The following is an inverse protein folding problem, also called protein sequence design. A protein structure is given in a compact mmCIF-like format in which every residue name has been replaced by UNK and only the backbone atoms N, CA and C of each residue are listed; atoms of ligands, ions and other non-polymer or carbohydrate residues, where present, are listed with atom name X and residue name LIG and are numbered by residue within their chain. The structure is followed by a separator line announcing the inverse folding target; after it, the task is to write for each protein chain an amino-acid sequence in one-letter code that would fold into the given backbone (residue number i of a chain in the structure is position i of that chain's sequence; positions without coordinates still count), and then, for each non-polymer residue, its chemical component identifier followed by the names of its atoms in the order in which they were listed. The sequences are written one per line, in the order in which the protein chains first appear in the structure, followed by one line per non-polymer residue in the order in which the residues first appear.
data_IF_238715479329
#
_entry.id   IF_238715479329
#
_cell.length_a   1.000
_cell.length_b   1.000
_cell.length_c   1.000
_cell.angle_alpha   90.00
_cell.angle_beta   90.00
_cell.angle_gamma   90.00
#
_symmetry.space_group_name_H-M   'P 1'
#
loop_
_entity.id
_entity.type
_entity.pdbx_description
1 polymer ?
#
# COMPACT_ATOMS: atom_id res chain seq x y z
N UNK A 1 12.73 -30.45 -0.29
CA UNK A 1 11.14 -31.28 -0.97
C UNK A 1 10.63 -32.47 0.13
N UNK A 2 10.05 -32.37 1.09
CA UNK A 2 10.21 -33.79 1.93
C UNK A 2 8.78 -34.27 1.50
N UNK A 3 9.11 -35.67 0.28
CA UNK A 3 7.93 -36.40 0.02
C UNK A 3 7.84 -37.75 0.47
N UNK A 4 6.62 -38.19 1.60
CA UNK A 4 6.45 -39.05 1.42
C UNK A 4 5.53 -40.34 1.05
N UNK A 5 5.67 -40.08 -0.47
CA UNK A 5 5.06 -41.16 -1.02
C UNK A 5 5.24 -42.42 -0.93
N UNK A 6 6.24 -42.82 -0.27
CA UNK A 6 6.47 -44.29 -0.38
C UNK A 6 5.66 -44.94 1.02
N UNK A 7 5.67 -43.79 1.83
CA UNK A 7 4.40 -44.14 2.83
C UNK A 7 3.01 -44.24 2.66
N UNK A 8 3.12 -43.26 1.72
CA UNK A 8 1.49 -43.07 1.13
C UNK A 8 1.09 -44.01 0.08
N UNK A 9 1.97 -45.11 -0.90
CA UNK A 9 1.49 -46.15 -1.22
C UNK A 9 1.52 -47.54 -0.71
N UNK A 10 2.33 -47.48 0.41
CA UNK A 10 1.89 -48.46 1.70
C UNK A 10 0.45 -48.28 2.62
N UNK A 11 -0.22 -47.09 2.48
CA UNK A 11 -0.84 -46.71 3.61
C UNK A 11 -2.20 -47.57 2.79
N UNK A 12 -2.25 -46.62 1.67
CA UNK A 12 -3.06 -46.79 0.75
C UNK A 12 -3.56 -48.09 0.00
N UNK A 13 -2.11 -48.52 -0.24
CA UNK A 13 -2.84 -50.11 -0.37
C UNK A 13 -3.26 -51.16 0.79
N UNK A 14 -2.61 -50.83 1.92
CA UNK A 14 -3.03 -51.19 2.96
C UNK A 14 -4.69 -50.89 3.32
N UNK A 15 -5.03 -49.96 3.26
CA UNK A 15 -6.47 -49.74 3.44
C UNK A 15 -7.22 -50.55 2.24
N UNK A 16 -6.76 -50.40 1.34
CA UNK A 16 -7.22 -51.32 0.05
C UNK A 16 -7.52 -52.86 0.42
N UNK A 17 -6.75 -53.28 1.31
CA UNK A 17 -6.61 -54.33 1.77
C UNK A 17 -5.92 -55.56 0.44
N UNK A 18 -4.90 -54.76 -0.41
CA UNK A 18 -4.00 -54.81 -1.73
C UNK A 18 -2.69 -55.27 -1.42
N UNK A 19 -2.12 -56.69 -1.83
CA UNK A 19 -0.47 -57.27 -1.58
C UNK A 19 0.09 -56.34 -2.27
N UNK A 20 1.46 -56.39 -2.24
CA UNK A 20 2.90 -55.61 -3.33
C UNK A 20 2.21 -56.22 -4.62
N UNK A 21 2.40 -58.03 -4.77
CA UNK A 21 2.10 -58.26 -5.94
C UNK A 21 1.04 -58.03 -6.78
N UNK A 22 -0.13 -58.03 -6.00
CA UNK A 22 -1.66 -57.13 -6.85
C UNK A 22 -1.89 -55.87 -7.49
N UNK A 23 -0.50 -55.18 -6.33
CA UNK A 23 -0.69 -53.87 -7.13
C UNK A 23 0.62 -53.53 -7.79
N UNK A 24 1.51 -54.51 -7.97
CA UNK A 24 2.80 -54.48 -8.86
C UNK A 24 2.11 -54.83 -10.24
N UNK A 25 1.46 -56.01 -10.37
CA UNK A 25 0.29 -56.61 -11.85
C UNK A 25 -0.03 -55.65 -12.55
N UNK A 26 -0.96 -54.36 -11.46
CA UNK A 26 -1.69 -53.43 -11.87
C UNK A 26 -1.23 -52.83 -12.49
N UNK A 27 0.29 -52.50 -11.98
CA UNK A 27 1.20 -51.46 -12.47
C UNK A 27 2.04 -51.86 -13.46
N UNK A 28 2.19 -52.92 -14.37
CA UNK A 28 3.15 -53.61 -14.78
C UNK A 28 4.42 -53.29 -14.49
N UNK A 29 4.81 -53.44 -13.24
CA UNK A 29 6.39 -53.37 -12.49
C UNK A 29 6.97 -54.92 -11.90
N UNK A 30 7.22 -54.58 -11.10
CA UNK A 30 8.01 -56.11 -10.13
C UNK A 30 7.82 -55.73 -8.92
N UNK A 31 6.73 -56.91 -8.61
CA UNK A 31 6.95 -56.82 -6.86
C UNK A 31 7.60 -56.07 -6.01
N UNK A 32 9.54 -56.45 -6.29
CA UNK A 32 10.34 -55.87 -5.75
C UNK A 32 10.32 -54.02 -5.86
N UNK A 33 9.78 -53.30 -7.16
CA UNK A 33 9.92 -51.88 -7.80
C UNK A 33 8.96 -51.46 -6.46
N UNK A 34 7.66 -52.06 -6.10
CA UNK A 34 6.60 -51.35 -5.33
C UNK A 34 7.14 -51.80 -3.65
N UNK A 35 7.77 -52.47 -3.81
CA UNK A 35 8.75 -52.95 -2.20
C UNK A 35 9.84 -51.70 -2.04
N UNK A 36 10.57 -51.35 -2.79
CA UNK A 36 11.42 -50.41 -2.74
C UNK A 36 10.60 -48.68 -3.06
N UNK A 37 9.58 -48.86 -3.31
CA UNK A 37 9.20 -46.92 -3.58
C UNK A 37 8.34 -47.20 -2.02
N UNK A 38 7.75 -48.27 -1.32
CA UNK A 38 6.91 -47.66 -0.35
C UNK A 38 8.26 -48.16 1.05
N UNK A 39 9.48 -48.47 0.69
CA UNK A 39 10.31 -48.11 1.55
C UNK A 39 11.08 -47.00 1.89
N UNK A 40 11.16 -46.18 0.49
CA UNK A 40 12.11 -45.37 0.00
C UNK A 40 13.28 -45.55 -0.18
N UNK A 41 13.50 -46.86 -0.84
CA UNK A 41 14.76 -47.32 -1.00
C UNK A 41 14.68 -46.47 -2.68
N UNK A 42 13.85 -46.27 -3.33
CA UNK A 42 13.44 -45.60 -4.51
C UNK A 42 12.10 -45.30 -4.46
N UNK A 43 12.23 -44.14 -5.76
CA UNK A 43 10.95 -43.70 -6.36
C UNK A 43 10.53 -44.10 -7.13
N UNK A 44 8.92 -44.09 -7.32
CA UNK A 44 8.30 -44.14 -8.45
C UNK A 44 8.61 -43.44 -9.65
N UNK A 45 9.25 -43.57 -11.35
CA UNK A 45 8.94 -42.65 -12.42
C UNK A 45 7.94 -41.59 -12.58
N UNK A 46 7.94 -40.75 -12.92
CA UNK A 46 6.74 -39.77 -13.26
C UNK A 46 5.57 -40.38 -13.82
N UNK A 47 5.90 -41.56 -15.02
CA UNK A 47 5.07 -41.81 -15.96
C UNK A 47 4.34 -42.68 -14.81
N UNK A 48 4.91 -43.59 -13.67
CA UNK A 48 3.50 -44.27 -12.98
C UNK A 48 2.59 -43.45 -11.90
N UNK A 49 3.24 -41.97 -11.54
CA UNK A 49 2.49 -41.30 -10.69
C UNK A 49 0.67 -41.18 -11.36
N UNK A 50 0.13 -40.88 -12.31
CA UNK A 50 -0.90 -40.80 -12.67
C UNK A 50 -1.93 -42.06 -12.82
N UNK A 51 -1.17 -43.52 -13.06
CA UNK A 51 -1.69 -44.58 -12.79
C UNK A 51 -2.20 -45.20 -11.30
N UNK A 52 -0.57 -44.76 -10.62
CA UNK A 52 -0.88 -44.72 -9.15
C UNK A 52 -1.87 -44.21 -8.51
N UNK A 53 -1.92 -42.45 -8.67
CA UNK A 53 -2.88 -41.25 -8.40
C UNK A 53 -4.30 -42.07 -8.76
N UNK A 54 -4.50 -43.09 -9.81
CA UNK A 54 -5.89 -43.52 -10.64
C UNK A 54 -6.42 -45.09 -9.68
N UNK A 55 -5.11 -45.35 -9.25
CA UNK A 55 -5.26 -46.97 -8.70
C UNK A 55 -5.80 -46.50 -7.13
N UNK A 56 -5.45 -45.55 -6.58
CA UNK A 56 -5.77 -45.30 -5.37
C UNK A 56 -6.99 -44.44 -5.05
N UNK A 57 -7.33 -43.61 -6.46
CA UNK A 57 -8.50 -42.80 -6.44
C UNK A 57 -8.47 -41.25 -5.96
N UNK A 58 -6.90 -41.07 -5.54
CA UNK A 58 -6.68 -39.66 -5.07
C UNK A 58 -6.13 -38.97 -6.57
N UNK A 59 -5.31 -37.49 -5.99
CA UNK A 59 -4.66 -36.64 -6.74
C UNK A 59 -3.61 -36.96 -6.77
N UNK A 60 -2.51 -37.02 -7.68
CA UNK A 60 -1.30 -37.40 -7.85
C UNK A 60 -0.60 -36.02 -6.76
N UNK A 61 -1.32 -35.14 -6.17
CA UNK A 61 -0.82 -34.19 -5.31
C UNK A 61 -0.49 -34.75 -3.45
N UNK A 62 -2.06 -35.53 -3.92
CA UNK A 62 -2.20 -36.26 -2.47
C UNK A 62 -1.70 -37.75 -2.40
N UNK A 63 -1.05 -37.91 -3.66
CA UNK A 63 -0.27 -39.23 -3.43
C UNK A 63 1.28 -38.80 -2.80
N UNK A 64 2.07 -37.74 -3.29
CA UNK A 64 3.19 -37.12 -3.26
C UNK A 64 3.04 -37.04 -1.74
N UNK A 65 1.75 -36.53 -1.18
CA UNK A 65 1.85 -36.02 0.44
C UNK A 65 1.80 -34.45 0.19
N UNK A 66 1.93 -33.77 -0.33
CA UNK A 66 1.58 -32.63 -0.86
C UNK A 66 0.10 -32.26 -0.81
N UNK A 67 -0.13 -31.60 0.65
CA UNK A 67 -1.64 -31.23 0.84
C UNK A 67 -1.46 -30.01 0.86
N UNK A 68 -2.05 -29.88 -0.53
CA UNK A 68 -2.47 -28.67 -1.45
C UNK A 68 -3.41 -27.75 -0.09
N UNK A 69 -3.86 -28.26 0.57
CA UNK A 69 -5.16 -27.09 1.78
C UNK A 69 -4.17 -26.97 2.93
N UNK A 70 -3.13 -27.46 3.56
CA UNK A 70 -2.06 -27.20 4.27
C UNK A 70 -0.83 -26.20 3.72
N UNK A 71 -0.66 -26.30 2.52
CA UNK A 71 -0.31 -25.09 1.92
C UNK A 71 -0.79 -24.11 1.36
N UNK A 72 -2.02 -24.08 1.15
CA UNK A 72 -3.04 -23.03 0.38
C UNK A 72 -3.32 -22.11 2.07
N UNK A 73 -3.60 -23.08 2.81
CA UNK A 73 -3.90 -22.42 4.41
C UNK A 73 -2.42 -21.57 5.01
N UNK A 74 -1.47 -22.19 4.85
CA UNK A 74 0.00 -21.55 5.16
C UNK A 74 0.07 -20.17 4.38
N UNK A 75 0.04 -20.13 3.20
CA UNK A 75 0.37 -19.00 2.22
C UNK A 75 -1.02 -18.22 2.87
N UNK A 76 -2.14 -18.74 3.24
CA UNK A 76 -2.98 -17.12 3.77
C UNK A 76 -2.82 -16.94 4.44
N UNK A 77 -2.17 -17.70 5.77
CA UNK A 77 -1.84 -17.37 6.85
C UNK A 77 -0.82 -16.62 7.01
N UNK A 78 0.42 -16.29 5.87
CA UNK A 78 1.20 -15.35 5.71
C UNK A 78 0.81 -14.32 4.62
N UNK A 79 -0.20 -14.21 4.27
CA UNK A 79 -1.27 -12.80 3.57
C UNK A 79 -1.18 -12.05 4.60
N UNK A 80 -2.09 -12.67 5.91
CA UNK A 80 -2.92 -12.11 7.06
C UNK A 80 -1.30 -11.41 7.62
N UNK A 81 -0.69 -12.02 7.47
CA UNK A 81 0.69 -11.39 8.38
C UNK A 81 1.20 -10.38 7.64
N UNK A 82 1.20 -10.73 6.25
CA UNK A 82 1.59 -9.90 5.39
C UNK A 82 1.24 -7.97 5.48
N UNK A 83 -0.41 -8.47 5.57
CA UNK A 83 -1.45 -7.38 5.47
C UNK A 83 -0.90 -6.27 7.22
N UNK A 84 -1.27 -7.05 7.93
CA UNK A 84 -0.80 -6.55 9.33
C UNK A 84 0.75 -5.90 9.51
N UNK A 85 1.18 -6.23 8.54
CA UNK A 85 2.87 -5.68 8.43
C UNK A 85 2.98 -4.29 8.23
N UNK A 86 2.18 -4.19 6.74
CA UNK A 86 1.84 -3.33 5.97
C UNK A 86 1.01 -2.28 6.85
N UNK A 87 -0.01 -2.39 7.21
CA UNK A 87 -0.72 -1.64 8.33
C UNK A 87 -0.04 -1.23 9.36
N UNK A 88 1.14 -1.50 9.95
CA UNK A 88 1.59 -1.21 10.82
C UNK A 88 3.11 -0.76 10.67
N UNK A 89 3.25 -0.60 9.75
CA UNK A 89 4.70 -0.15 9.25
C UNK A 89 5.91 -1.22 9.36
N UNK A 90 6.79 -1.45 8.68
CA UNK A 90 7.73 -2.29 8.62
C UNK A 90 8.84 -2.26 9.76
N UNK A 91 8.97 -3.06 10.56
CA UNK A 91 10.22 -3.47 11.74
C UNK A 91 11.10 -4.43 11.46
N UNK A 92 12.54 -3.85 11.93
CA UNK A 92 13.66 -4.92 11.71
C UNK A 92 13.45 -6.67 11.12
N UNK A 93 12.37 -6.93 12.49
CA UNK A 93 12.11 -8.78 12.21
C UNK A 93 11.31 -8.53 11.36
N UNK A 94 10.66 -7.79 10.15
CA UNK A 94 10.13 -8.87 9.25
C UNK A 94 10.46 -8.82 8.08
N UNK A 95 11.87 -8.39 7.90
CA UNK A 95 12.81 -8.69 6.84
C UNK A 95 12.99 -10.55 6.81
N UNK A 96 13.30 -10.85 8.24
CA UNK A 96 13.49 -12.00 8.23
C UNK A 96 12.72 -13.11 8.28
N UNK A 97 11.15 -12.61 8.93
CA UNK A 97 9.95 -13.33 8.36
C UNK A 97 9.44 -13.58 6.66
N UNK A 98 9.78 -12.22 6.11
CA UNK A 98 9.82 -12.08 4.81
C UNK A 98 10.68 -13.25 3.60
N UNK A 99 11.60 -13.03 4.46
CA UNK A 99 13.17 -13.77 3.64
C UNK A 99 12.16 -15.10 3.58
N UNK A 100 12.10 -16.05 5.13
CA UNK A 100 11.79 -17.47 5.10
C UNK A 100 10.23 -17.76 4.85
N UNK A 101 9.28 -16.55 4.35
CA UNK A 101 8.31 -16.84 3.72
C UNK A 101 8.48 -16.74 2.14
N UNK A 102 9.13 -15.83 1.54
CA UNK A 102 9.99 -15.81 0.39
C UNK A 102 10.31 -17.35 -0.11
N UNK A 103 11.70 -17.73 0.83
CA UNK A 103 12.07 -19.29 0.55
C UNK A 103 11.15 -20.48 0.02
N UNK A 104 9.56 -20.38 1.32
CA UNK A 104 8.67 -21.49 1.06
C UNK A 104 7.88 -21.03 -0.05
N UNK A 105 7.56 -19.90 -0.79
CA UNK A 105 7.47 -19.01 -1.95
C UNK A 105 7.67 -18.48 -2.62
N UNK A 106 8.92 -19.00 -3.21
CA UNK A 106 9.49 -18.16 -3.83
C UNK A 106 8.94 -17.45 -5.26
N UNK A 107 7.82 -18.45 -6.12
CA UNK A 107 7.20 -17.84 -7.27
C UNK A 107 6.16 -16.61 -6.44
N UNK A 108 5.76 -16.24 -5.21
CA UNK A 108 4.54 -15.55 -5.00
C UNK A 108 4.71 -13.99 -5.22
N UNK A 109 4.20 -13.62 -6.06
CA UNK A 109 4.56 -11.99 -6.40
C UNK A 109 3.95 -11.18 -5.35
N UNK A 110 3.39 -11.66 -4.74
CA UNK A 110 3.01 -10.83 -3.06
C UNK A 110 3.78 -10.83 -2.00
N UNK A 111 4.10 -11.92 -1.69
CA UNK A 111 5.47 -11.91 -0.49
C UNK A 111 6.82 -11.18 -1.20
N UNK A 112 6.83 -11.63 -2.34
CA UNK A 112 8.10 -11.09 -2.82
C UNK A 112 8.36 -9.26 -3.43
N UNK A 113 6.61 -8.65 -2.97
CA UNK A 113 6.50 -7.40 -3.08
C UNK A 113 6.58 -6.89 -1.79
N UNK A 114 6.18 -7.62 -0.71
CA UNK A 114 6.22 -7.31 0.68
C UNK A 114 7.68 -7.05 0.96
N UNK A 115 8.32 -8.14 0.61
CA UNK A 115 10.28 -8.40 1.09
C UNK A 115 10.53 -6.83 0.19
N UNK A 116 10.75 -6.86 -1.08
CA UNK A 116 11.35 -5.79 -1.43
C UNK A 116 10.77 -4.34 -1.16
N UNK A 117 9.52 -4.16 -0.15
CA UNK A 117 8.78 -3.34 0.28
C UNK A 117 9.81 -3.22 1.83
N UNK A 118 9.62 -4.26 2.76
CA UNK A 118 9.87 -3.96 3.79
C UNK A 118 12.00 -3.62 3.37
N UNK A 119 12.29 -4.08 2.50
CA UNK A 119 13.89 -4.57 2.36
C UNK A 119 14.44 -3.07 2.07
N UNK A 120 13.66 -1.99 1.39
CA UNK A 120 13.44 -0.83 1.12
C UNK A 120 12.67 0.28 2.23
N UNK A 121 12.32 -0.22 2.88
CA UNK A 121 11.51 0.90 3.74
C UNK A 121 12.40 1.40 4.92
N UNK A 122 13.52 0.46 5.67
CA UNK A 122 14.13 1.53 6.60
C UNK A 122 13.35 0.63 8.35
N UNK A 123 14.02 1.65 9.29
CA UNK A 123 13.21 0.40 10.21
C UNK A 123 13.13 1.95 11.30
N UNK A 124 11.96 2.25 11.90
CA UNK A 124 11.61 3.73 12.29
C UNK A 124 12.59 5.10 12.11
N UNK A 125 13.26 5.63 12.46
CA UNK A 125 14.26 6.91 12.41
C UNK A 125 15.61 6.15 11.37
N UNK A 126 15.68 4.84 11.45
CA UNK A 126 17.30 4.15 10.70
C UNK A 126 16.63 3.85 8.83
N UNK A 127 17.54 4.69 8.48
CA UNK A 127 17.93 4.44 6.58
C UNK A 127 17.86 2.88 6.39
N UNK A 128 17.34 2.34 5.47
CA UNK A 128 17.51 1.00 4.95
C UNK A 128 19.47 0.97 4.68
N UNK A 129 19.67 -0.35 4.78
CA UNK A 129 21.00 -0.63 4.59
C UNK A 129 20.90 -0.70 2.63
N UNK A 130 22.11 -0.28 2.33
CA UNK A 130 22.32 -0.13 0.28
C UNK A 130 22.24 -1.68 0.05
N UNK A 131 22.25 -2.95 0.77
CA UNK A 131 22.40 -4.14 -0.17
C UNK A 131 20.75 -4.65 0.42
N UNK A 132 20.09 -4.39 0.95
CA UNK A 132 18.73 -4.30 0.91
C UNK A 132 18.07 -4.00 0.08
N UNK A 133 18.48 -2.63 -0.37
CA UNK A 133 17.67 -1.82 -1.05
C UNK A 133 18.10 -2.21 -2.87
N UNK A 134 19.34 -2.55 -2.41
CA UNK A 134 19.72 -2.91 -4.11
C UNK A 134 18.70 -4.22 -4.59
N UNK A 135 18.75 -5.40 -3.28
CA UNK A 135 18.00 -6.32 -3.33
C UNK A 135 16.68 -6.35 -3.94
N UNK A 136 15.31 -5.24 -2.82
CA UNK A 136 14.22 -4.94 -3.35
C UNK A 136 14.37 -4.09 -4.99
N UNK A 137 15.16 -3.22 -5.40
CA UNK A 137 15.33 -2.70 -6.77
C UNK A 137 15.14 -4.31 -8.21
N UNK A 138 16.33 -5.26 -7.21
CA UNK A 138 16.12 -6.52 -8.06
C UNK A 138 14.94 -7.49 -8.03
N UNK A 139 14.17 -7.41 -7.13
CA UNK A 139 13.31 -8.04 -7.21
C UNK A 139 11.89 -7.11 -7.48
N UNK A 140 11.85 -5.96 -7.95
CA UNK A 140 10.98 -5.21 -8.43
C UNK A 140 11.19 -4.75 -9.94
N UNK A 141 12.33 -4.84 -10.37
CA UNK A 141 11.87 -5.55 -11.53
C UNK A 141 12.07 -6.54 -12.08
N UNK A 142 12.26 -7.53 -11.59
CA UNK A 142 11.72 -8.46 -11.80
C UNK A 142 10.03 -8.65 -11.99
N UNK A 143 9.99 -8.33 -10.84
CA UNK A 143 8.18 -8.28 -11.08
C UNK A 143 7.40 -7.39 -11.45
N UNK A 144 8.22 -6.38 -11.81
CA UNK A 144 7.75 -5.23 -13.24
C UNK A 144 7.59 -6.17 -14.82
N UNK A 145 8.84 -7.21 -14.85
CA UNK A 145 8.69 -8.05 -15.98
C UNK A 145 7.52 -9.03 -16.01
N UNK A 146 7.46 -9.58 -15.12
CA UNK A 146 6.40 -10.86 -14.58
C UNK A 146 5.05 -10.56 -14.26
N UNK A 147 4.89 -9.29 -14.16
CA UNK A 147 3.52 -9.17 -13.39
C UNK A 147 2.45 -9.27 -14.27
N UNK A 148 1.43 -10.38 -13.43
CA UNK A 148 0.03 -10.88 -14.53
C UNK A 148 -0.61 -9.57 -14.64
N UNK A 149 -0.66 -8.35 -14.01
CA UNK A 149 -1.80 -7.45 -14.70
C UNK A 149 -1.33 -5.85 -14.06
N UNK A 150 -1.53 -5.28 -15.02
CA UNK A 150 -1.38 -4.05 -15.08
C UNK A 150 -1.20 -3.15 -13.96
N UNK A 151 -2.21 -3.42 -12.77
CA UNK A 151 -2.52 -2.59 -11.43
C UNK A 151 -1.22 -3.27 -10.12
N UNK A 152 -0.89 -4.30 -10.46
CA UNK A 152 0.06 -4.97 -9.78
C UNK A 152 1.51 -4.56 -10.26
N UNK A 153 1.87 -4.62 -11.79
CA UNK A 153 2.80 -3.77 -12.34
C UNK A 153 3.07 -2.34 -12.49
N UNK A 154 1.96 -1.71 -11.85
CA UNK A 154 2.09 -0.16 -11.63
C UNK A 154 2.56 0.03 -10.07
N UNK A 155 2.21 -0.77 -9.35
CA UNK A 155 2.58 -0.78 -8.02
C UNK A 155 3.96 -1.14 -8.06
N UNK A 156 4.41 -1.78 -8.58
CA UNK A 156 5.57 -2.32 -8.68
C UNK A 156 6.61 -0.73 -9.39
N UNK A 157 6.24 -0.58 -10.50
CA UNK A 157 6.78 0.96 -10.75
C UNK A 157 6.36 2.01 -9.71
N UNK A 158 5.44 1.89 -9.16
CA UNK A 158 5.43 3.20 -8.21
C UNK A 158 6.61 3.29 -7.08
N UNK A 159 6.56 1.80 -6.92
CA UNK A 159 7.37 1.67 -5.73
C UNK A 159 9.15 2.04 -6.10
N UNK A 160 9.73 1.72 -7.06
CA UNK A 160 10.86 1.76 -8.05
C UNK A 160 10.88 3.69 -8.39
N UNK A 161 9.95 4.02 -8.62
CA UNK A 161 9.95 5.91 -8.77
C UNK A 161 10.46 5.90 -6.91
N UNK A 162 9.56 5.97 -5.86
CA UNK A 162 9.67 6.28 -4.78
C UNK A 162 11.73 5.89 -4.14
N UNK A 163 12.12 4.46 -4.43
CA UNK A 163 13.29 4.35 -4.43
C UNK A 163 14.22 5.51 -4.95
N UNK A 164 14.14 5.41 -6.15
CA UNK A 164 14.96 6.39 -6.90
C UNK A 164 14.94 7.97 -6.71
N UNK A 165 13.65 8.68 -6.10
CA UNK A 165 13.96 9.77 -5.48
C UNK A 165 14.20 9.87 -4.11
N UNK A 166 13.98 8.98 -2.92
CA UNK A 166 14.25 8.95 -2.19
C UNK A 166 15.35 8.88 -1.69
N UNK A 167 15.87 7.32 -2.19
CA UNK A 167 16.69 6.90 -1.22
C UNK A 167 18.25 7.00 -2.50
N UNK A 168 18.17 7.19 -3.84
CA UNK A 168 19.39 6.59 -4.99
C UNK A 168 19.34 8.05 -5.15
N UNK A 169 18.77 9.44 -4.56
CA UNK A 169 18.62 10.71 -5.41
C UNK A 169 19.15 11.11 -6.64
N UNK A 170 18.61 9.94 -7.66
CA UNK A 170 18.92 9.87 -9.19
C UNK A 170 17.66 10.12 -9.97
N UNK A 171 17.21 11.51 -10.26
CA UNK A 171 16.45 12.71 -10.89
C UNK A 171 16.29 11.47 -12.14
N UNK A 172 17.49 11.17 -13.17
CA UNK A 172 17.22 10.43 -14.52
C UNK A 172 16.35 9.29 -14.76
N UNK A 173 16.83 8.36 -13.50
CA UNK A 173 16.83 7.04 -13.18
C UNK A 173 14.90 7.02 -12.60
N UNK A 174 14.41 7.83 -12.39
CA UNK A 174 13.42 8.79 -11.37
C UNK A 174 12.47 9.14 -13.04
N UNK A 175 12.98 9.92 -13.52
CA UNK A 175 12.17 10.26 -15.06
C UNK A 175 11.31 8.74 -16.33
N UNK A 176 13.10 8.21 -16.29
CA UNK A 176 12.69 6.79 -17.07
C UNK A 176 11.69 5.61 -16.19
N UNK A 177 11.66 5.58 -15.00
CA UNK A 177 10.77 4.83 -14.47
C UNK A 177 9.22 5.12 -14.81
N UNK A 178 9.15 6.27 -14.02
CA UNK A 178 7.50 7.34 -13.77
C UNK A 178 7.12 7.37 -15.27
N UNK A 179 7.73 7.37 -16.27
CA UNK A 179 7.45 7.09 -17.82
C UNK A 179 6.91 5.68 -18.20
N UNK A 180 7.09 4.81 -17.20
CA UNK A 180 6.54 3.58 -17.96
C UNK A 180 5.00 3.35 -17.08
N UNK A 181 4.59 4.56 -15.95
CA UNK A 181 3.42 4.57 -15.86
C UNK A 181 1.90 5.07 -16.88
N UNK A 182 0.80 4.79 -17.31
CA UNK A 182 -0.19 5.02 -17.73
C UNK A 182 0.00 7.20 -17.88
N UNK A 183 -0.20 7.20 -19.64
CA UNK A 183 -0.62 8.67 -18.89
C UNK A 183 -2.32 9.25 -18.15
N UNK A 184 -2.03 9.78 -17.78
CA UNK A 184 -3.95 10.15 -16.98
C UNK A 184 -4.93 10.59 -18.17
N UNK A 185 -4.37 10.57 -19.29
CA UNK A 185 -5.49 10.57 -21.07
C UNK A 185 -5.81 9.20 -21.00
N UNK A 186 -5.40 8.01 -20.56
CA UNK A 186 -5.43 7.00 -20.86
C UNK A 186 -5.86 5.97 -19.31
N UNK A 187 -6.47 6.75 -18.67
CA UNK A 187 -7.03 5.89 -17.05
C UNK A 187 -8.66 5.71 -17.73
N UNK A 188 -8.89 4.05 -17.32
CA UNK A 188 -10.01 3.95 -17.16
C UNK A 188 -11.01 4.54 -16.76
N UNK A 189 -10.97 5.29 -15.81
CA UNK A 189 -11.75 5.67 -15.24
C UNK A 189 -12.51 6.98 -16.02
N UNK A 190 -11.20 7.82 -16.93
CA UNK A 190 -11.56 8.79 -17.86
C UNK A 190 -12.78 8.34 -18.94
N UNK A 191 -12.52 7.12 -19.64
CA UNK A 191 -13.82 6.49 -20.23
C UNK A 191 -14.90 5.85 -19.36
N UNK A 192 -14.96 5.21 -18.39
CA UNK A 192 -16.04 4.97 -17.74
C UNK A 192 -16.58 6.46 -17.16
N UNK A 193 -16.54 7.36 -16.84
CA UNK A 193 -16.92 8.80 -17.09
C UNK A 193 -18.14 8.90 -17.97
N UNK A 194 -17.47 8.68 -19.23
CA UNK A 194 -18.04 8.61 -20.74
C UNK A 194 -18.95 7.72 -20.98
N UNK A 195 -19.23 6.49 -20.49
CA UNK A 195 -19.75 5.23 -20.65
C UNK A 195 -21.21 5.10 -19.61
N UNK A 196 -22.17 5.16 -20.97
CA UNK A 196 -23.58 5.47 -20.13
C UNK A 196 -24.11 4.00 -19.61
N UNK A 197 -23.85 3.64 -18.59
CA UNK A 197 -24.43 2.50 -17.65
C UNK A 197 -25.51 3.11 -17.15
N UNK A 198 -26.49 2.89 -17.10
CA UNK A 198 -27.98 3.57 -16.68
C UNK A 198 -27.60 4.48 -15.35
N UNK A 199 -28.33 5.49 -15.38
CA UNK A 199 -28.18 6.86 -15.01
C UNK A 199 -27.42 6.83 -13.36
N UNK A 200 -27.73 6.05 -12.51
CA UNK A 200 -27.52 6.02 -11.29
C UNK A 200 -26.07 5.27 -11.42
N UNK A 201 -25.24 4.50 -12.18
CA UNK A 201 -24.21 3.69 -12.35
C UNK A 201 -22.99 4.95 -12.84
N UNK A 202 -23.24 5.55 -13.93
CA UNK A 202 -22.75 6.60 -14.78
C UNK A 202 -22.77 7.77 -13.45
N UNK A 203 -23.37 8.33 -12.85
CA UNK A 203 -23.55 9.83 -11.79
C UNK A 203 -22.16 8.79 -10.53
N UNK A 204 -22.43 7.68 -9.98
CA UNK A 204 -21.42 7.09 -9.38
C UNK A 204 -20.16 7.29 -9.49
N UNK A 205 -19.86 7.05 -11.46
CA UNK A 205 -18.11 7.36 -11.38
C UNK A 205 -18.12 8.52 -11.35
N UNK A 206 -18.60 9.86 -12.39
CA UNK A 206 -18.16 10.80 -12.37
C UNK A 206 -18.00 11.27 -10.89
N UNK A 207 -19.39 11.29 -10.02
CA UNK A 207 -18.74 12.12 -8.56
C UNK A 207 -17.49 11.25 -8.43
N UNK A 208 -17.09 9.74 -8.10
CA UNK A 208 -15.80 9.58 -8.04
C UNK A 208 -14.28 9.95 -8.94
N UNK A 209 -14.67 10.40 -9.91
CA UNK A 209 -13.77 10.92 -11.06
C UNK A 209 -13.46 12.67 -10.41
N UNK A 210 -14.70 13.37 -10.39
CA UNK A 210 -14.86 14.55 -10.19
C UNK A 210 -13.96 14.68 -8.07
N UNK A 211 -14.44 13.60 -7.12
CA UNK A 211 -14.38 13.75 -5.86
C UNK A 211 -11.83 13.62 -6.43
N UNK A 212 -11.59 12.36 -6.97
CA UNK A 212 -10.27 12.31 -6.89
C UNK A 212 -9.51 13.38 -7.88
N UNK A 213 -9.98 13.74 -9.21
CA UNK A 213 -9.58 15.12 -9.62
C UNK A 213 -9.54 16.39 -8.48
N UNK A 214 -10.60 16.66 -7.99
CA UNK A 214 -10.30 18.26 -7.09
C UNK A 214 -9.34 17.78 -6.05
N UNK A 215 -9.28 16.36 -5.55
CA UNK A 215 -7.99 16.26 -4.63
C UNK A 215 -6.73 16.31 -4.99
N UNK A 216 -6.49 15.42 -6.21
CA UNK A 216 -5.12 15.74 -7.00
C UNK A 216 -4.90 17.21 -7.32
N UNK A 217 -5.95 18.25 -7.98
CA UNK A 217 -5.82 19.34 -8.07
C UNK A 217 -5.28 20.41 -7.01
N UNK A 218 -6.04 20.22 -5.75
CA UNK A 218 -6.21 21.02 -4.62
C UNK A 218 -4.40 20.79 -4.35
N UNK A 219 -4.03 19.25 -4.23
CA UNK A 219 -2.93 19.37 -3.58
C UNK A 219 -1.45 19.83 -4.60
N UNK A 220 -1.52 19.66 -6.12
CA UNK A 220 -0.58 19.94 -6.44
C UNK A 220 -0.81 21.85 -6.70
N UNK A 221 -1.68 22.32 -6.85
CA UNK A 221 -1.84 24.36 -6.73
C UNK A 221 -1.55 24.51 -5.00
N UNK A 222 -1.73 23.61 -4.14
CA UNK A 222 -0.90 24.02 -3.08
C UNK A 222 0.46 24.13 -3.04
N UNK A 223 1.26 22.66 -3.36
CA UNK A 223 2.62 22.80 -3.62
C UNK A 223 3.59 23.60 -4.44
N UNK A 224 2.63 24.13 -5.69
CA UNK A 224 3.00 24.76 -6.72
C UNK A 224 2.67 26.39 -5.97
N UNK A 225 1.84 26.92 -5.28
CA UNK A 225 1.46 27.79 -4.70
C UNK A 225 2.71 28.25 -3.56
N UNK A 226 3.06 27.14 -2.50
CA UNK A 226 3.58 27.29 -1.66
C UNK A 226 5.27 27.44 -2.12
N UNK A 227 5.85 26.27 -2.94
CA UNK A 227 7.18 26.31 -3.09
C UNK A 227 7.52 26.39 -4.85
N UNK A 228 6.57 26.65 -5.62
CA UNK A 228 7.21 26.64 -6.69
C UNK A 228 7.22 28.61 -7.13
N UNK A 229 6.08 29.16 -6.83
CA UNK A 229 5.99 30.77 -7.15
C UNK A 229 7.28 31.21 -5.89
N UNK A 230 7.73 32.23 -6.57
CA UNK A 230 8.76 32.65 -5.81
C UNK A 230 8.23 33.87 -4.39
N UNK A 231 9.20 33.48 -3.42
CA UNK A 231 8.64 33.34 -2.12
C UNK A 231 9.32 34.39 -1.05
N UNK A 232 9.35 36.15 -1.15
CA UNK A 232 9.73 36.99 -1.40
C UNK A 232 8.53 37.96 -0.66
N UNK A 233 8.27 39.00 0.32
CA UNK A 233 7.67 39.84 0.97
C UNK A 233 6.68 40.43 0.01
N UNK A 234 7.26 40.64 -0.92
CA UNK A 234 6.78 41.23 -1.94
C UNK A 234 5.37 40.52 -2.45
N UNK A 235 5.52 39.27 -2.61
CA UNK A 235 4.76 38.33 -3.22
C UNK A 235 3.64 37.36 -2.51
N UNK A 236 4.01 37.21 -0.63
CA UNK A 236 3.34 37.06 -0.15
C UNK A 236 1.62 37.36 0.07
N UNK A 237 1.08 38.40 -0.33
CA UNK A 237 -0.18 39.03 -0.35
C UNK A 237 -0.82 38.04 -1.88
N UNK A 238 0.01 38.29 -2.82
CA UNK A 238 -0.15 37.93 -4.09
C UNK A 238 -0.44 35.85 -4.12
N UNK A 239 0.28 34.75 -2.96
CA UNK A 239 -0.08 33.99 -2.78
C UNK A 239 -1.10 33.36 -1.62
N UNK A 240 -1.59 34.45 -0.59
CA UNK A 240 -2.50 34.54 0.06
C UNK A 240 -3.50 34.24 -0.90
N UNK A 241 -3.87 35.50 -1.50
CA UNK A 241 -4.86 35.20 -2.82
C UNK A 241 -5.01 34.11 -3.69
N UNK A 242 -3.75 33.53 -4.02
CA UNK A 242 -4.33 32.17 -4.64
C UNK A 242 -4.39 30.89 -3.32
N UNK A 243 -4.36 30.98 -2.51
CA UNK A 243 -4.60 29.90 -1.06
C UNK A 243 -6.20 30.06 -1.05
N UNK A 244 -6.84 31.50 -1.20
CA UNK A 244 -8.19 31.70 -0.90
C UNK A 244 -8.80 31.13 -2.19
N UNK A 245 -8.32 31.11 -3.19
CA UNK A 245 -9.00 30.62 -4.66
C UNK A 245 -8.50 29.34 -4.39
N UNK A 246 -7.58 28.10 -3.95
CA UNK A 246 -7.82 27.10 -3.39
C UNK A 246 -8.80 26.64 -3.04
N UNK A 247 -9.01 27.31 -1.42
CA UNK A 247 -9.69 26.84 -0.63
C UNK A 247 -11.76 26.54 -1.42
N UNK A 248 -11.42 27.74 -2.01
CA UNK A 248 -13.06 28.34 -2.43
C UNK A 248 -13.26 27.23 -3.69
N UNK A 249 -12.32 26.70 -4.16
CA UNK A 249 -12.13 25.46 -5.39
C UNK A 249 -12.77 24.51 -4.12
N UNK A 250 -11.74 23.88 -3.44
CA UNK A 250 -11.97 22.62 -2.96
C UNK A 250 -13.62 22.68 -1.65
N UNK A 251 -14.04 24.23 -1.66
CA UNK A 251 -15.16 23.82 -0.94
C UNK A 251 -16.66 24.13 -2.03
N UNK A 252 -16.25 24.32 -2.77
CA UNK A 252 -17.43 24.25 -4.25
C UNK A 252 -17.06 22.93 -4.41
N UNK A 253 -16.00 22.23 -4.51
CA UNK A 253 -16.32 20.48 -5.01
C UNK A 253 -16.78 19.95 -4.21
N UNK A 254 -16.73 20.16 -2.73
CA UNK A 254 -17.21 19.58 -1.32
C UNK A 254 -19.00 19.57 -1.96
N UNK A 255 -19.34 20.49 -2.19
CA UNK A 255 -20.93 20.78 -2.41
C UNK A 255 -21.39 20.14 -3.88
N UNK A 256 -20.19 19.44 -4.81
CA UNK A 256 -20.78 18.77 -5.84
C UNK A 256 -20.66 16.88 -5.69
N UNK A 257 -19.92 16.32 -4.67
CA UNK A 257 -19.47 15.14 -4.12
C UNK A 257 -20.66 14.56 -3.05
N UNK A 258 -21.40 14.08 -3.20
CA UNK A 258 -22.65 13.40 -2.07
C UNK A 258 -21.61 12.04 -1.46
N UNK A 259 -21.61 12.21 -0.35
CA UNK A 259 -21.74 11.10 0.72
C UNK A 259 -20.44 11.28 1.89
N UNK A 260 -19.85 9.89 2.34
CA UNK A 260 -19.12 10.50 3.72
C UNK A 260 -17.77 10.42 3.79
N UNK A 261 -16.80 11.04 2.30
CA UNK A 261 -15.66 11.33 2.26
C UNK A 261 -15.02 12.03 1.99
N UNK A 262 -16.01 13.24 2.26
CA UNK A 262 -15.42 14.76 2.38
C UNK A 262 -14.35 15.20 3.20
N UNK A 263 -14.03 13.88 4.21
CA UNK A 263 -12.73 14.42 5.34
C UNK A 263 -11.23 14.44 4.53
N UNK A 264 -10.86 13.67 3.30
CA UNK A 264 -9.68 14.38 2.62
C UNK A 264 -9.49 15.94 2.17
N UNK A 265 -10.80 16.49 1.11
CA UNK A 265 -10.93 18.13 0.78
C UNK A 265 -10.81 18.84 2.27
N UNK A 266 -11.58 18.19 3.64
CA UNK A 266 -11.49 19.19 4.72
C UNK A 266 -10.07 19.21 5.16
N UNK A 267 -9.39 17.91 5.23
CA UNK A 267 -7.86 18.00 5.48
C UNK A 267 -6.84 18.70 4.62
N UNK A 268 -7.15 18.84 3.42
CA UNK A 268 -6.76 19.62 2.30
C UNK A 268 -7.09 21.48 2.91
N UNK A 269 -8.47 21.73 3.23
CA UNK A 269 -8.31 23.05 3.68
C UNK A 269 -8.25 23.65 4.99
N UNK A 270 -7.93 22.61 5.53
CA UNK A 270 -7.18 22.59 7.05
C UNK A 270 -5.73 22.93 7.16
N UNK A 271 -5.15 22.11 6.20
CA UNK A 271 -3.75 22.50 5.58
C UNK A 271 -3.52 23.79 5.25
N UNK A 272 -4.24 24.10 4.29
CA UNK A 272 -4.05 25.41 3.06
C UNK A 272 -4.43 26.74 4.14
N UNK A 273 -5.44 26.67 5.14
CA UNK A 273 -5.22 27.45 6.51
C UNK A 273 -4.36 27.76 6.91
N UNK A 274 -3.17 26.95 7.50
CA UNK A 274 -1.94 26.75 7.99
C UNK A 274 -0.81 27.13 7.54
N UNK A 275 -0.51 27.14 5.76
CA UNK A 275 -0.14 28.24 5.15
C UNK A 275 -0.30 29.72 5.14
N UNK A 276 -1.92 29.73 5.14
CA UNK A 276 -2.08 31.37 5.57
C UNK A 276 -1.96 31.89 5.99
N UNK A 277 -1.77 31.38 7.36
CA UNK A 277 -1.08 31.78 9.03
C UNK A 277 0.23 31.92 9.14
N UNK A 278 0.78 30.94 8.50
CA UNK A 278 2.35 31.24 7.94
C UNK A 278 2.29 32.69 7.44
N UNK A 279 2.05 32.88 6.64
CA UNK A 279 2.26 34.46 5.79
C UNK A 279 1.63 35.48 6.33
N UNK A 280 0.16 35.33 6.98
CA UNK A 280 -0.09 36.04 8.08
C UNK A 280 0.75 36.54 9.01
N UNK A 281 1.34 35.86 10.04
CA UNK A 281 2.56 36.20 10.78
C UNK A 281 3.63 36.79 10.35
N UNK A 282 4.22 36.46 9.15
CA UNK A 282 4.76 36.81 8.62
C UNK A 282 4.76 38.08 7.94
N UNK A 283 3.71 38.74 7.61
CA UNK A 283 2.74 40.27 7.77
C UNK A 283 2.84 41.05 8.45
N UNK A 284 3.19 40.59 10.00
CA UNK A 284 2.96 41.14 11.40
C UNK A 284 0.82 41.18 11.41
N UNK A 285 0.25 39.92 10.66
CA UNK A 285 -1.30 40.62 10.49
C UNK A 285 -1.54 39.32 11.51
N UNK A 286 -1.30 39.47 12.93
CA UNK A 286 -2.05 38.59 14.10
C UNK A 286 -3.37 38.13 14.41
N UNK A 287 -4.46 39.36 13.66
CA UNK A 287 -5.68 38.51 14.08
C UNK A 287 -6.15 37.96 12.79
N UNK A 288 -5.59 37.98 11.80
CA UNK A 288 -5.94 37.18 10.64
C UNK A 288 -4.88 36.02 10.45
N UNK A 289 -4.02 35.83 10.71
CA UNK A 289 -3.32 34.78 11.20
C UNK A 289 -4.21 33.23 12.50
N UNK A 290 -4.53 34.33 13.42
CA UNK A 290 -5.31 33.45 14.37
C UNK A 290 -6.48 33.06 13.97
N UNK A 291 -7.42 33.76 12.86
CA UNK A 291 -8.76 33.39 12.57
C UNK A 291 -8.47 32.26 11.22
N UNK A 292 -6.96 32.15 10.45
CA UNK A 292 -6.32 31.20 9.75
C UNK A 292 -6.52 30.13 10.52
N UNK A 293 -5.64 29.86 11.66
CA UNK A 293 -5.24 28.89 12.54
C UNK A 293 -6.87 28.25 13.29
N UNK A 294 -8.07 28.82 13.47
CA UNK A 294 -9.01 28.53 14.17
C UNK A 294 -9.73 27.73 13.28
N UNK A 295 -9.78 28.77 12.18
CA UNK A 295 -10.49 27.89 10.82
C UNK A 295 -9.89 26.64 10.59
N UNK A 296 -8.27 26.25 10.33
CA UNK A 296 -7.38 25.16 10.09
C UNK A 296 -7.79 24.18 11.38
N UNK A 297 -8.18 24.61 12.31
CA UNK A 297 -8.84 23.51 13.40
C UNK A 297 -10.31 23.24 13.09
N UNK A 298 -11.14 23.73 12.78
CA UNK A 298 -12.44 23.71 12.42
C UNK A 298 -12.37 22.20 11.58
N UNK A 299 -11.75 22.64 10.55
CA UNK A 299 -11.41 22.08 9.20
C UNK A 299 -10.73 20.47 9.59
N UNK A 300 -9.69 20.51 10.17
CA UNK A 300 -9.11 19.22 11.23
C UNK A 300 -10.02 18.21 11.50
N UNK A 301 -11.14 18.47 12.60
CA UNK A 301 -12.13 18.25 13.60
C UNK A 301 -13.00 17.36 12.61
N UNK A 302 -12.88 17.65 11.23
CA UNK A 302 -14.05 16.95 10.50
C UNK A 302 -13.56 16.37 10.17
N UNK A 303 -12.11 15.65 9.92
CA UNK A 303 -11.26 14.49 9.09
C UNK A 303 -11.41 13.28 10.15
N UNK A 304 -12.17 12.08 9.96
CA UNK A 304 -12.36 11.11 10.49
C UNK A 304 -10.58 10.40 11.43
N UNK A 305 -10.76 10.41 12.35
CA UNK A 305 -9.54 9.55 13.06
C UNK A 305 -8.73 8.47 12.65
N UNK A 306 -9.50 7.82 12.22
CA UNK A 306 -9.59 6.07 11.09
C UNK A 306 -10.11 6.82 9.57
N UNK A 307 -9.80 6.32 8.90
CA UNK A 307 -10.00 6.55 7.37
C UNK A 307 -11.05 5.24 7.14
N UNK A 308 -11.95 5.16 6.58
CA UNK A 308 -12.94 4.15 5.86
C UNK A 308 -11.82 3.16 5.16
N UNK A 309 -12.07 1.58 5.25
CA UNK A 309 -10.89 0.65 4.70
C UNK A 309 -10.90 0.96 3.05
N UNK A 310 -9.83 0.98 2.77
CA UNK A 310 -9.77 1.63 1.32
C UNK A 310 -9.80 2.81 1.03
N UNK A 311 -9.70 4.06 2.05
CA UNK A 311 -9.56 4.99 2.02
C UNK A 311 -8.07 5.66 2.54
N UNK A 312 -6.76 6.28 1.74
CA UNK A 312 -5.71 6.64 1.67
C UNK A 312 -5.78 7.90 2.86
N UNK A 313 -4.98 7.85 3.96
CA UNK A 313 -4.56 8.89 4.74
C UNK A 313 -4.57 10.11 4.62
N UNK A 314 -5.18 11.34 4.95
CA UNK A 314 -4.35 12.82 4.26
C UNK A 314 -2.91 12.59 4.40
N UNK A 315 -2.33 13.46 3.82
CA UNK A 315 -0.90 14.08 3.85
C UNK A 315 -0.29 13.66 5.42
N UNK A 316 -0.49 13.12 6.23
CA UNK A 316 -0.02 13.20 7.41
C UNK A 316 1.27 12.21 7.22
N UNK A 317 2.66 12.68 7.79
CA UNK A 317 4.06 11.64 7.76
C UNK A 317 3.98 10.79 8.04
N UNK A 318 4.39 9.24 7.40
CA UNK A 318 3.96 7.98 7.67
C UNK A 318 3.85 7.55 9.41
N UNK A 319 3.40 8.04 10.21
CA UNK A 319 3.87 7.74 11.61
C UNK A 319 2.07 7.34 12.11
N UNK A 320 1.58 5.98 12.07
CA UNK A 320 0.76 5.94 11.71
C UNK A 320 -0.06 6.02 13.13
N UNK A 321 0.11 6.85 14.22
CA UNK A 321 -0.44 6.49 15.61
C UNK A 321 -1.01 8.15 15.37
N UNK A 322 -1.17 8.90 14.57
CA UNK A 322 -1.47 9.86 14.65
C UNK A 322 -2.46 10.76 13.77
N UNK A 323 -3.70 11.40 14.27
CA UNK A 323 -4.87 11.92 12.84
C UNK A 323 -4.37 13.32 12.65
N UNK A 324 -4.88 13.98 11.40
CA UNK A 324 -4.58 15.21 11.20
C UNK A 324 -4.39 16.35 12.25
N UNK A 325 -5.24 16.02 13.44
CA UNK A 325 -5.75 17.27 14.16
C UNK A 325 -3.69 17.08 15.14
N UNK A 326 -3.30 15.73 15.53
CA UNK A 326 -2.21 15.69 15.81
C UNK A 326 -0.68 16.48 14.81
N UNK A 327 -1.18 16.14 13.66
CA UNK A 327 -0.04 16.40 12.38
C UNK A 327 -0.12 18.70 12.99
N UNK A 328 -1.52 18.77 12.45
CA UNK A 328 -1.75 20.23 12.94
C UNK A 328 -1.15 20.53 14.40
N UNK A 329 -1.14 19.81 15.00
CA UNK A 329 -0.93 20.69 16.21
C UNK A 329 0.49 20.34 16.37
N UNK A 330 2.00 19.54 16.40
CA UNK A 330 3.20 19.07 15.77
C UNK A 330 3.81 20.51 15.12
N UNK A 331 3.07 20.74 14.24
CA UNK A 331 3.41 22.50 13.58
C UNK A 331 3.01 23.39 14.42
N UNK A 332 2.39 23.44 15.54
CA UNK A 332 1.78 24.90 16.40
C UNK A 332 2.94 25.39 17.23
N UNK A 333 4.22 24.06 17.26
CA UNK A 333 5.14 24.58 18.09
C UNK A 333 6.75 25.11 17.35
N UNK A 334 6.37 25.13 15.67
CA UNK A 334 7.23 26.00 15.04
C UNK A 334 7.58 27.80 15.56
N UNK A 335 8.54 27.91 15.49
CA UNK A 335 9.30 29.27 16.39
C UNK A 335 8.74 30.20 15.18
N UNK A 336 8.24 29.98 13.63
CA UNK A 336 7.29 31.23 13.45
C UNK A 336 6.39 31.54 13.80
N UNK A 337 5.55 30.73 14.89
CA UNK A 337 4.39 31.14 15.75
C UNK A 337 4.59 32.17 16.80
N UNK A 338 6.13 32.25 17.37
CA UNK A 338 6.15 33.26 18.02
C UNK A 338 5.45 34.29 18.85
N UNK A 339 5.66 35.18 17.53
CA UNK A 339 4.40 36.51 18.05
C UNK A 339 3.32 36.52 18.41
N UNK A 340 2.26 35.38 18.17
CA UNK A 340 1.00 35.30 18.26
C UNK A 340 0.69 33.88 19.69
N UNK A 341 2.00 33.01 19.82
CA UNK A 341 1.94 31.89 20.71
C UNK A 341 1.21 32.35 22.11
N UNK A 342 1.45 33.30 22.24
CA UNK A 342 0.82 34.05 24.08
C UNK A 342 -0.34 34.40 24.19
N UNK A 343 -1.18 34.28 22.97
CA UNK A 343 -2.61 35.09 23.26
C UNK A 343 -3.54 33.97 23.42
N UNK A 344 -4.23 34.35 23.97
CA UNK A 344 -5.65 33.28 24.63
C UNK A 344 -6.26 32.50 23.00
N UNK A 345 -6.40 33.70 22.03
CA UNK A 345 -6.89 32.51 20.81
C UNK A 345 -5.68 31.07 20.45
N UNK A 346 -4.55 32.02 20.41
CA UNK A 346 -3.63 30.72 20.05
C UNK A 346 -3.16 29.63 21.01
N UNK A 347 -3.98 29.57 22.00
CA UNK A 347 -3.91 28.69 22.98
C UNK A 347 -4.89 27.82 23.14
N UNK A 348 -6.22 28.55 22.34
CA UNK A 348 -7.71 27.89 22.71
C UNK A 348 -7.48 27.14 21.57
N UNK A 349 -6.90 27.43 20.36
CA UNK A 349 -6.51 26.59 19.34
C UNK A 349 -5.63 24.88 19.60
N UNK A 350 -4.71 25.40 20.57
CA UNK A 350 -3.75 24.27 20.98
C UNK A 350 -4.94 23.30 21.96
N UNK A 351 -4.94 24.05 22.35
CA UNK A 351 -6.19 22.97 23.61
C UNK A 351 -7.28 22.15 22.38
N UNK A 352 -8.13 22.88 21.63
CA UNK A 352 -8.79 21.96 20.57
C UNK A 352 -7.69 20.84 19.75
N UNK A 353 -6.76 21.53 18.98
CA UNK A 353 -6.51 20.43 18.62
C UNK A 353 -5.84 19.16 19.46
N UNK A 354 -5.38 19.20 20.93
CA UNK A 354 -5.10 18.36 21.86
C UNK A 354 -6.17 17.56 22.04
N UNK A 355 -7.21 17.98 22.06
CA UNK A 355 -8.70 16.99 22.12
C UNK A 355 -8.76 16.54 21.09
N UNK A 356 -8.62 16.63 19.91
CA UNK A 356 -9.08 16.47 18.69
C UNK A 356 -8.07 14.97 18.50
N UNK A 357 -6.34 15.41 18.45
CA UNK A 357 -5.35 14.11 18.33
C UNK A 357 -6.15 12.88 19.60
N UNK A 358 -6.62 12.84 20.35
CA UNK A 358 -6.71 11.76 21.16
C UNK A 358 -8.25 10.66 20.44
#
# INVERSE_FOLDING_TARGET
MNITIGENIRKLRKLRGVTQEALADRLNVTPQAISRWESEAGFPAIEYLPDLAGFFGISVDELLGVKLSEREARREEIYNAVSRIEDRGYVPDDVGFLRDAHAEFPGDQTIRFALANALASGSGDRQPEKAGVQEAEKILWDLVRQADHDDFRFSCIKRLAVMYKDYWHDEHGYEEIVSMLPEISSCREFFLSDYFGGANQTEVVQQDVLRKLSQWFSCVLRDYVCFGLPNEPETWNSKLDWLDWVISFCEQCMRLVSGKDAGMLEGNIAVLHRYKATYYVALGEADEALSALEAMCDHAGKVPGEPAPGVRKPLVPDNESHNLAWYCLSCMNQDRYDPIHNTPRFRAVVERLTALSR
#
